data_IF_681712006400
#
_entry.id   IF_681712006400
#
_cell.length_a   1.000
_cell.length_b   1.000
_cell.length_c   1.000
_cell.angle_alpha   90.00
_cell.angle_beta   90.00
_cell.angle_gamma   90.00
#
_symmetry.space_group_name_H-M   'P 1'
#
loop_
_entity.id
_entity.type
_entity.pdbx_description
1 polymer ?
#
# COMPACT_ATOMS: atom_id res chain seq x y z
N UNK A 1 0.22 -10.88 -23.71
CA UNK A 1 -0.92 -9.69 -23.13
C UNK A 1 0.24 -9.02 -22.02
N UNK A 2 -0.54 -7.94 -22.41
CA UNK A 2 0.60 -6.53 -21.73
C UNK A 2 0.20 -6.68 -20.27
N UNK A 3 1.45 -6.94 -19.28
CA UNK A 3 1.19 -7.24 -17.82
C UNK A 3 1.48 -5.86 -17.44
N UNK A 4 0.37 -5.61 -16.53
CA UNK A 4 0.14 -4.29 -16.49
C UNK A 4 0.82 -3.96 -14.30
N UNK A 5 1.38 -2.74 -14.87
CA UNK A 5 2.19 -2.73 -13.64
C UNK A 5 1.16 -2.40 -12.47
N UNK A 6 1.06 -2.53 -11.07
CA UNK A 6 0.56 -2.11 -9.97
C UNK A 6 1.09 -2.33 -8.92
N UNK A 7 0.14 -1.65 -8.02
CA UNK A 7 1.37 -1.56 -6.23
C UNK A 7 2.31 -0.50 -6.01
N UNK A 8 3.56 -0.74 -5.86
CA UNK A 8 4.09 0.00 -5.06
C UNK A 8 4.96 0.48 -6.50
N UNK A 9 5.46 0.06 -7.24
CA UNK A 9 6.10 0.57 -8.99
C UNK A 9 5.43 1.37 -9.40
N UNK A 10 3.69 1.36 -9.50
CA UNK A 10 2.64 1.80 -10.08
C UNK A 10 3.08 3.47 -9.36
N UNK A 11 2.83 3.31 -8.04
CA UNK A 11 2.87 4.46 -7.03
C UNK A 11 4.17 5.60 -7.60
N UNK A 12 5.07 4.51 -7.64
CA UNK A 12 6.49 4.87 -7.97
C UNK A 12 6.34 6.20 -8.87
N UNK A 13 6.21 5.41 -10.20
CA UNK A 13 6.78 5.75 -11.08
C UNK A 13 5.18 6.90 -12.13
N UNK A 14 4.13 6.82 -11.24
CA UNK A 14 2.80 7.42 -11.51
C UNK A 14 2.57 9.23 -11.18
N UNK A 15 3.48 8.84 -9.97
CA UNK A 15 3.70 9.98 -9.18
C UNK A 15 4.97 10.63 -9.12
N UNK A 16 5.53 10.07 -9.64
CA UNK A 16 7.65 10.98 -10.16
C UNK A 16 7.90 11.10 -9.14
N UNK A 17 7.53 9.98 -7.81
CA UNK A 17 8.46 10.09 -6.98
C UNK A 17 10.06 9.74 -6.54
N UNK A 18 10.58 9.97 -6.01
CA UNK A 18 12.67 10.27 -5.83
C UNK A 18 12.73 9.08 -4.90
N UNK A 19 11.76 7.90 -4.72
CA UNK A 19 12.25 6.63 -4.18
C UNK A 19 12.63 5.53 -4.94
N UNK A 20 13.57 4.63 -4.62
CA UNK A 20 14.11 3.67 -5.31
C UNK A 20 13.21 2.99 -5.74
N UNK A 21 13.30 2.14 -6.71
CA UNK A 21 12.54 1.11 -6.94
C UNK A 21 12.54 -0.54 -6.39
N UNK A 22 11.37 -0.85 -6.15
CA UNK A 22 10.93 -1.93 -5.14
C UNK A 22 12.12 -3.35 -6.05
N UNK A 23 12.02 -3.66 -5.04
CA UNK A 23 12.56 -5.16 -5.19
C UNK A 23 12.14 -5.92 -6.22
N UNK A 24 11.09 -6.04 -5.58
CA UNK A 24 10.03 -7.08 -6.28
C UNK A 24 8.92 -6.11 -6.86
N UNK A 25 8.40 -6.51 -8.01
CA UNK A 25 7.10 -4.86 -8.74
C UNK A 25 6.39 -6.09 -8.81
N UNK A 26 5.18 -5.78 -8.54
CA UNK A 26 3.96 -6.96 -8.73
C UNK A 26 3.18 -5.59 -10.35
N UNK A 27 2.92 -7.30 -10.80
CA UNK A 27 2.38 -7.09 -12.31
C UNK A 27 0.87 -7.69 -12.35
N UNK A 28 -0.12 -7.12 -13.15
CA UNK A 28 -1.32 -7.97 -13.02
C UNK A 28 -1.45 -8.36 -14.60
N UNK A 29 -2.04 -9.90 -14.29
CA UNK A 29 -2.15 -10.40 -16.19
C UNK A 29 -2.49 -11.93 -15.53
N UNK A 30 -2.65 -12.88 -16.69
CA UNK A 30 -3.21 -13.78 -17.03
C UNK A 30 -2.84 -14.83 -16.09
N UNK A 31 -2.77 -14.88 -14.55
CA UNK A 31 -2.38 -15.69 -13.63
C UNK A 31 -3.80 -15.93 -12.65
N UNK A 32 -4.17 -17.04 -12.39
CA UNK A 32 -5.45 -17.16 -11.70
C UNK A 32 -5.08 -17.15 -10.24
N UNK A 33 -3.91 -17.40 -9.76
CA UNK A 33 -3.30 -17.14 -8.62
C UNK A 33 -2.06 -16.11 -8.40
N UNK A 34 -1.91 -15.74 -7.39
CA UNK A 34 -0.93 -14.85 -7.08
C UNK A 34 0.21 -15.56 -7.27
N UNK A 35 1.63 -15.31 -7.66
CA UNK A 35 2.69 -16.34 -8.00
C UNK A 35 3.82 -15.10 -7.71
N UNK A 36 5.09 -15.39 -7.16
CA UNK A 36 6.32 -15.01 -7.60
C UNK A 36 7.26 -15.49 -8.85
N UNK A 37 7.83 -14.47 -9.83
CA UNK A 37 8.45 -15.72 -10.57
C UNK A 37 9.82 -14.46 -10.51
N UNK A 38 10.88 -15.62 -10.15
CA UNK A 38 12.04 -15.13 -9.62
C UNK A 38 12.26 -14.77 -8.55
N UNK A 39 12.82 -13.47 -8.23
CA UNK A 39 13.06 -12.76 -6.95
C UNK A 39 12.73 -11.63 -7.12
N UNK A 40 12.26 -11.22 -8.41
CA UNK A 40 11.78 -9.32 -9.18
C UNK A 40 10.49 -9.34 -9.53
N UNK A 41 9.49 -10.08 -9.41
CA UNK A 41 8.51 -10.43 -10.38
C UNK A 41 7.11 -11.10 -9.11
N UNK A 42 6.23 -10.13 -8.72
CA UNK A 42 4.94 -10.63 -8.25
C UNK A 42 3.50 -10.36 -9.17
N UNK A 43 3.26 -11.94 -9.86
CA UNK A 43 2.04 -11.80 -10.65
C UNK A 43 1.11 -11.95 -9.85
N UNK A 44 0.41 -10.95 -10.34
CA UNK A 44 -1.02 -10.84 -10.05
C UNK A 44 -2.31 -10.86 -10.21
N UNK A 45 -3.31 -11.90 -10.32
CA UNK A 45 -4.70 -11.99 -11.00
C UNK A 45 -5.34 -10.79 -11.20
N UNK A 46 -5.46 -10.46 -12.42
CA UNK A 46 -6.22 -9.41 -12.74
C UNK A 46 -7.35 -9.28 -12.15
N UNK A 47 -8.12 -9.91 -11.37
CA UNK A 47 -9.19 -9.26 -10.17
C UNK A 47 -8.97 -9.14 -8.86
N UNK A 48 -8.02 -8.97 -8.55
CA UNK A 48 -7.01 -8.98 -7.15
C UNK A 48 -6.05 -7.40 -7.70
N UNK A 49 -6.08 -7.27 -8.08
CA UNK A 49 -5.23 -5.83 -8.49
C UNK A 49 -6.51 -4.47 -8.61
N UNK A 50 -5.94 -3.50 -8.17
CA UNK A 50 -6.52 -2.31 -8.11
C UNK A 50 -7.76 -2.42 -9.72
N UNK A 51 -8.62 -1.63 -9.63
CA UNK A 51 -9.58 -1.48 -10.53
C UNK A 51 -9.11 -0.07 -11.41
N UNK A 52 -8.62 0.80 -10.94
CA UNK A 52 -8.18 2.00 -11.52
C UNK A 52 -6.82 2.56 -11.48
N UNK A 53 -6.56 3.68 -11.53
CA UNK A 53 -5.05 4.12 -11.56
C UNK A 53 -5.49 5.39 -9.97
N UNK A 54 -6.12 4.68 -9.52
CA UNK A 54 -6.49 5.82 -8.22
C UNK A 54 -5.09 5.24 -7.80
N UNK A 55 -4.07 6.20 -6.57
CA UNK A 55 -2.33 6.07 -5.99
C UNK A 55 -3.32 5.24 -4.83
N UNK A 56 -4.34 5.38 -3.92
CA UNK A 56 -4.83 5.10 -3.23
C UNK A 56 -5.14 3.90 -3.13
N UNK A 57 -5.66 3.44 -4.31
CA UNK A 57 -6.27 2.06 -4.58
C UNK A 57 -5.22 0.88 -4.52
N UNK A 58 -3.99 1.53 -5.50
CA UNK A 58 -2.52 1.37 -5.66
C UNK A 58 -1.31 0.80 -4.29
N UNK A 59 -1.97 2.13 -3.40
CA UNK A 59 -1.45 1.80 -1.68
C UNK A 59 -1.94 0.61 -1.85
N UNK A 60 -3.35 0.79 -1.24
CA UNK A 60 -3.89 -0.14 -0.45
C UNK A 60 -3.54 -1.90 -0.66
N UNK A 61 -3.30 -2.17 -2.14
CA UNK A 61 -3.11 -3.36 -2.73
C UNK A 61 -1.59 -3.21 -2.40
N UNK A 62 -0.61 -2.59 -2.24
CA UNK A 62 0.51 -2.92 -1.93
C UNK A 62 0.89 -3.20 -0.47
N UNK A 63 0.05 -2.76 0.48
CA UNK A 63 0.11 -2.55 1.52
C UNK A 63 -0.44 -4.47 2.42
N UNK A 64 -1.63 -4.67 1.30
CA UNK A 64 -2.45 -6.10 1.28
C UNK A 64 -1.49 -7.13 0.91
N UNK A 65 -0.44 -6.80 -0.04
CA UNK A 65 -0.28 -7.57 -0.95
C UNK A 65 1.34 -8.12 -1.10
N UNK A 66 2.19 -6.87 -1.38
CA UNK A 66 4.01 -6.60 -1.80
C UNK A 66 4.31 -6.55 -0.03
N UNK A 67 5.63 -6.73 -0.09
CA UNK A 67 6.13 -6.35 1.41
C UNK A 67 6.01 -4.81 1.83
N UNK A 68 6.17 -4.48 2.52
CA UNK A 68 5.80 -2.97 2.57
C UNK A 68 7.14 -2.21 2.56
N UNK A 69 7.18 -1.36 1.54
CA UNK A 69 8.04 -0.08 1.03
C UNK A 69 7.91 0.84 1.67
N UNK A 70 8.24 1.14 3.14
CA UNK A 70 8.11 2.55 3.60
C UNK A 70 8.31 3.79 3.45
N UNK A 71 9.42 3.61 2.40
CA UNK A 71 10.38 4.83 1.63
C UNK A 71 8.95 5.52 0.21
N UNK A 72 8.52 4.36 -0.59
CA UNK A 72 7.25 4.54 -1.43
C UNK A 72 6.14 5.08 -0.90
N UNK A 73 5.65 4.08 0.38
CA UNK A 73 4.87 5.04 0.79
C UNK A 73 4.46 6.19 1.50
N UNK A 74 5.10 6.20 2.06
CA UNK A 74 5.40 7.73 2.68
C UNK A 74 5.45 8.79 1.48
N UNK A 75 6.14 8.61 0.25
CA UNK A 75 6.27 9.74 -0.42
C UNK A 75 4.92 9.42 -0.99
N UNK A 76 4.46 8.58 -1.33
CA UNK A 76 3.07 8.62 -1.74
C UNK A 76 1.72 9.19 -1.49
N UNK A 77 2.43 8.96 0.25
CA UNK A 77 1.31 9.35 1.04
C UNK A 77 0.99 10.85 0.96
N UNK A 78 2.39 11.63 0.95
CA UNK A 78 2.58 12.94 0.79
C UNK A 78 1.65 13.45 -0.56
N UNK A 79 1.38 12.89 -1.90
CA UNK A 79 0.30 13.19 -2.67
C UNK A 79 -1.09 12.38 -2.66
N UNK A 80 -1.93 12.05 -1.76
CA UNK A 80 -2.41 11.41 -1.61
C UNK A 80 -3.18 12.35 -0.97
N UNK A 81 -4.41 13.25 -1.35
CA UNK A 81 -4.98 13.96 -0.12
C UNK A 81 -5.75 13.28 0.90
N UNK A 82 -5.48 14.46 2.15
CA UNK A 82 -6.41 13.33 3.57
C UNK A 82 -7.73 12.97 3.25
N UNK A 83 -8.58 13.72 2.40
CA UNK A 83 -10.13 13.50 2.46
C UNK A 83 -10.20 11.82 1.72
N UNK A 84 -8.90 11.58 0.82
CA UNK A 84 -9.47 10.48 0.16
C UNK A 84 -9.36 8.77 1.22
N UNK A 85 -7.77 9.47 2.27
CA UNK A 85 -7.49 8.37 3.17
C UNK A 85 -8.57 7.96 4.09
N UNK A 86 -8.94 9.76 4.42
CA UNK A 86 -10.38 9.46 5.45
C UNK A 86 -11.48 9.19 4.92
N UNK A 87 -11.97 9.24 3.61
CA UNK A 87 -13.27 8.12 3.40
C UNK A 87 -12.97 7.32 3.39
N UNK A 88 -11.58 6.13 2.69
CA UNK A 88 -11.86 5.37 2.96
C UNK A 88 -11.85 4.21 4.20
N UNK A 89 -11.16 5.24 5.44
CA UNK A 89 -11.47 4.12 6.14
C UNK A 89 -12.85 4.60 7.08
N UNK A 90 -13.20 5.93 6.82
CA UNK A 90 -14.93 6.06 7.36
C UNK A 90 -15.77 4.73 6.57
N UNK A 91 -15.82 4.81 5.24
CA UNK A 91 -16.22 3.62 4.51
C UNK A 91 -15.70 2.04 5.26
N UNK A 92 -14.48 1.83 5.52
CA UNK A 92 -13.98 0.52 6.34
C UNK A 92 -13.17 0.69 7.64
N UNK A 93 -13.83 0.75 8.41
CA UNK A 93 -12.87 1.10 9.17
C UNK A 93 -12.45 0.27 10.73
N UNK A 94 -13.01 -1.13 10.71
CA UNK A 94 -12.38 -2.31 10.07
C UNK A 94 -11.44 -3.07 9.82
N UNK A 95 -10.65 -1.97 8.75
CA UNK A 95 -9.95 -2.75 7.66
C UNK A 95 -8.61 -2.11 8.09
N UNK A 96 -7.63 -3.35 8.54
CA UNK A 96 -6.16 -3.16 8.68
C UNK A 96 -5.59 -2.11 7.53
N UNK A 97 -5.18 -2.70 6.54
CA UNK A 97 -4.84 -1.63 5.05
C UNK A 97 -4.98 -0.63 5.32
N UNK A 98 -6.84 -0.28 5.61
CA UNK A 98 -6.82 2.08 5.71
C UNK A 98 -6.68 2.29 6.98
N UNK A 99 -6.56 1.78 8.28
CA UNK A 99 -5.59 2.26 9.39
C UNK A 99 -4.14 2.09 9.27
N UNK A 100 -3.64 1.22 8.66
CA UNK A 100 -1.89 1.47 8.25
C UNK A 100 -2.13 2.37 7.33
N UNK A 101 -3.04 3.08 6.16
CA UNK A 101 -3.24 3.91 5.43
C UNK A 101 -2.93 5.33 6.07
N UNK A 102 -4.46 5.62 7.41
CA UNK A 102 -4.24 6.62 8.10
C UNK A 102 -3.03 6.61 8.48
N UNK A 103 -2.12 6.00 9.46
CA UNK A 103 -1.44 6.31 10.35
C UNK A 103 -0.27 6.57 9.60
N UNK A 104 0.26 5.57 8.09
CA UNK A 104 1.57 6.68 7.40
C UNK A 104 1.19 7.76 7.08
N UNK A 105 0.17 7.93 6.86
CA UNK A 105 -0.55 9.15 5.92
C UNK A 105 0.05 10.34 7.40
N UNK A 106 -0.93 10.24 8.40
CA UNK A 106 -0.43 11.25 9.15
C UNK A 106 0.95 11.43 9.64
N UNK A 107 1.82 10.02 10.04
CA UNK A 107 3.23 10.15 9.84
C UNK A 107 4.05 10.88 8.30
N UNK A 108 3.78 10.86 7.35
CA UNK A 108 4.11 11.32 6.17
C UNK A 108 3.95 12.64 6.42
N UNK A 109 2.76 13.75 6.99
CA UNK A 109 2.45 15.00 6.65
C UNK A 109 2.85 15.64 7.53
N UNK A 110 2.53 14.69 8.89
CA UNK A 110 3.14 15.29 10.52
C UNK A 110 1.56 16.15 10.86
N UNK A 111 0.78 15.59 10.53
CA UNK A 111 -0.53 15.87 10.89
C UNK A 111 -1.93 15.21 11.12
N UNK A 112 -2.62 15.21 12.18
CA UNK A 112 -3.75 14.30 12.40
C UNK A 112 -4.60 14.06 11.29
N UNK A 113 -5.68 13.37 11.02
CA UNK A 113 -6.80 13.38 10.52
C UNK A 113 -8.00 13.56 11.18
N UNK A 114 -8.65 14.37 10.97
CA UNK A 114 -9.77 14.80 12.09
C UNK A 114 -11.38 14.33 11.88
N UNK A 115 -12.11 13.90 12.32
CA UNK A 115 -13.22 13.33 11.96
C UNK A 115 -13.66 11.78 11.42
N UNK A 116 -12.84 11.50 11.81
CA UNK A 116 -12.45 9.78 11.44
C UNK A 116 -13.29 8.96 13.11
N UNK A 117 -13.97 8.07 12.59
CA UNK A 117 -14.63 7.45 13.39
C UNK A 117 -13.70 6.34 14.45
N UNK A 118 -14.38 5.75 15.43
CA UNK A 118 -12.97 5.43 16.39
C UNK A 118 -12.84 4.16 15.58
N UNK A 119 -11.72 3.75 15.51
CA UNK A 119 -10.78 2.20 14.77
C UNK A 119 -11.05 1.15 15.50
N UNK A 120 -12.06 -0.11 14.95
CA UNK A 120 -12.42 -1.34 15.35
C UNK A 120 -11.32 -2.41 14.80
N UNK A 121 -11.12 -3.09 15.45
CA UNK A 121 -10.49 -4.44 14.89
C UNK A 121 -9.09 -4.37 15.77
N UNK A 122 -8.65 -6.04 15.77
CA UNK A 122 -7.52 -5.62 16.38
C UNK A 122 -6.05 -4.79 15.80
N UNK A 123 -5.27 -4.69 16.70
CA UNK A 123 -3.92 -3.97 16.57
C UNK A 123 -2.99 -5.34 16.00
N UNK A 124 -2.29 -4.21 15.44
CA UNK A 124 -1.45 -6.21 14.10
C UNK A 124 0.21 -5.41 14.35
N UNK A 125 1.17 -5.16 14.04
CA UNK A 125 2.61 -5.18 14.11
C UNK A 125 2.49 -4.36 12.33
N UNK A 126 3.17 -3.42 12.09
CA UNK A 126 3.26 -2.79 10.98
C UNK A 126 4.49 -3.40 9.91
N UNK A 127 5.50 -3.28 11.20
CA UNK A 127 6.72 -3.78 10.72
C UNK A 127 6.84 -4.98 11.49
N UNK A 128 7.12 -6.31 9.94
CA UNK A 128 7.37 -8.12 10.53
C UNK A 128 8.53 -7.55 10.96
N UNK A 129 8.77 -8.28 12.17
CA UNK A 129 9.85 -8.53 13.27
C UNK A 129 11.07 -9.62 12.24
N UNK A 130 10.95 -10.36 11.35
CA UNK A 130 11.33 -11.40 10.51
C UNK A 130 11.76 -10.28 9.30
N UNK A 131 11.82 -9.16 9.35
CA UNK A 131 11.67 -8.65 8.09
C UNK A 131 12.93 -7.43 8.16
N UNK A 132 12.39 -6.24 9.28
CA UNK A 132 12.70 -5.59 9.80
C UNK A 132 13.32 -5.43 11.21
N UNK A 133 14.39 -4.93 11.47
CA UNK A 133 14.62 -4.38 12.58
C UNK A 133 13.43 -3.99 13.84
N UNK A 134 13.13 -4.82 14.60
CA UNK A 134 12.47 -4.08 15.80
C UNK A 134 12.67 -4.12 16.85
N UNK A 135 12.66 -3.26 18.08
CA UNK A 135 12.56 -3.74 19.35
C UNK A 135 12.19 -4.53 19.64
N UNK A 136 13.25 -5.14 20.85
CA UNK A 136 12.46 -6.48 21.43
C UNK A 136 10.84 -6.75 22.30
N UNK A 137 9.58 -7.24 22.28
CA UNK A 137 8.66 -7.27 22.39
C UNK A 137 8.72 -7.46 23.80
#
# INVERSE_FOLDING_TARGET
>A
MADRVVGYEFLRDSLSLSAFAPDVTARAGGVTRKNTFGDSILAVPVHVAPASDDPLEHLLFALKHEQLNLQIAILALQKIPAAAVAREFIAKPTSWYARQACYLWELANGTTLTGLPAARGPYGVLFSPDKFLTAAS
#
